data_IF_036282500580
#
_entry.id   IF_036282500580
#
_cell.length_a   1.000
_cell.length_b   1.000
_cell.length_c   1.000
_cell.angle_alpha   90.00
_cell.angle_beta   90.00
_cell.angle_gamma   90.00
#
_symmetry.space_group_name_H-M   'P 1'
#
loop_
_entity.id
_entity.type
_entity.pdbx_description
1 polymer ?
#
# COMPACT_ATOMS: atom_id res chain seq x y z
N UNK A 1 27.18 -2.89 2.07
CA UNK A 1 25.71 -3.07 3.01
C UNK A 1 24.64 -2.90 2.56
N UNK A 2 24.55 -3.64 1.19
CA UNK A 2 23.41 -3.58 0.31
C UNK A 2 22.80 -5.19 0.21
N UNK A 3 23.55 -6.23 0.27
CA UNK A 3 23.31 -7.75 0.07
C UNK A 3 22.15 -7.66 1.34
N UNK A 4 22.21 -7.98 2.52
CA UNK A 4 21.47 -8.30 3.55
C UNK A 4 19.86 -7.79 3.64
N UNK A 5 20.17 -6.64 3.46
CA UNK A 5 18.87 -6.12 3.21
C UNK A 5 18.00 -6.49 2.20
N UNK A 6 18.92 -6.52 0.70
CA UNK A 6 17.93 -7.03 -0.29
C UNK A 6 17.85 -8.60 -0.08
N UNK A 7 18.68 -9.47 0.61
CA UNK A 7 18.05 -10.85 0.80
C UNK A 7 16.46 -10.73 1.12
N UNK A 8 16.68 -9.96 2.62
CA UNK A 8 15.83 -10.07 3.53
C UNK A 8 15.04 -9.77 3.11
N UNK A 9 14.57 -8.43 1.87
CA UNK A 9 13.47 -8.07 1.29
C UNK A 9 12.83 -8.73 -0.02
N UNK A 10 13.87 -9.24 -0.82
CA UNK A 10 13.60 -10.30 -1.43
C UNK A 10 12.63 -11.38 -0.89
N UNK A 11 13.20 -12.03 0.54
CA UNK A 11 11.72 -12.75 0.95
C UNK A 11 11.09 -12.69 1.34
N UNK A 12 10.90 -11.27 1.87
CA UNK A 12 9.77 -10.72 2.52
C UNK A 12 8.80 -10.20 1.19
N UNK A 13 9.49 -9.78 0.27
CA UNK A 13 8.50 -9.54 -0.70
C UNK A 13 7.42 -10.74 -1.46
N UNK A 14 8.21 -12.20 -1.96
CA UNK A 14 7.23 -13.55 -2.21
C UNK A 14 6.78 -13.61 -1.22
N UNK A 15 7.21 -13.69 0.02
CA UNK A 15 6.43 -14.78 0.92
C UNK A 15 4.48 -13.60 0.77
N UNK A 16 5.07 -12.19 1.01
CA UNK A 16 3.57 -11.33 1.09
C UNK A 16 2.95 -11.01 0.18
N UNK A 17 3.50 -11.23 -0.95
CA UNK A 17 2.66 -11.06 -2.42
C UNK A 17 2.37 -12.65 -2.45
N UNK A 18 2.71 -13.78 -2.24
CA UNK A 18 2.32 -15.19 -1.79
C UNK A 18 0.87 -15.14 -1.27
N UNK A 19 0.91 -15.01 -0.07
CA UNK A 19 -0.20 -14.96 1.02
C UNK A 19 -1.02 -13.81 0.43
N UNK A 20 -0.74 -12.84 0.34
CA UNK A 20 -1.73 -12.19 -0.78
C UNK A 20 -2.46 -12.30 -1.30
N UNK A 21 -2.34 -13.18 -2.70
CA UNK A 21 -3.21 -14.46 -3.22
C UNK A 21 -3.48 -15.32 -2.77
N UNK A 22 -2.78 -15.89 -1.63
CA UNK A 22 -3.53 -17.19 -0.98
C UNK A 22 -5.19 -16.60 -0.33
N UNK A 23 -4.76 -15.39 0.50
CA UNK A 23 -5.87 -14.98 1.29
C UNK A 23 -6.65 -13.99 0.67
N UNK A 24 -6.32 -13.52 -0.28
CA UNK A 24 -7.09 -12.54 -1.24
C UNK A 24 -7.60 -11.47 -0.34
N UNK A 25 -6.61 -11.11 0.45
CA UNK A 25 -6.94 -10.11 1.83
C UNK A 25 -5.77 -8.51 1.33
N UNK A 26 -5.67 -7.97 -0.22
CA UNK A 26 -4.51 -7.44 -0.87
C UNK A 26 -4.69 -6.50 0.34
N UNK A 27 -5.70 -5.33 0.94
CA UNK A 27 -5.25 -4.41 1.85
C UNK A 27 -4.43 -4.52 3.44
N UNK A 28 -4.95 -5.59 3.80
CA UNK A 28 -4.51 -6.15 5.06
C UNK A 28 -2.30 -6.52 5.03
N UNK A 29 -1.97 -7.18 3.79
CA UNK A 29 -0.88 -6.96 3.29
C UNK A 29 0.05 -5.95 2.88
N UNK A 30 -0.72 -4.58 2.34
CA UNK A 30 -0.78 -3.40 1.73
C UNK A 30 0.21 -2.45 3.64
N UNK A 31 -1.00 -3.43 4.23
CA UNK A 31 -0.20 -2.43 5.34
C UNK A 31 0.56 -3.23 6.03
N UNK A 32 1.44 -4.14 5.96
CA UNK A 32 2.31 -4.62 6.50
C UNK A 32 3.79 -3.76 6.45
N UNK A 33 4.14 -3.04 5.31
CA UNK A 33 5.13 -2.17 4.65
C UNK A 33 4.90 -0.46 5.58
N UNK A 34 3.78 -0.03 5.86
CA UNK A 34 4.04 1.23 6.47
C UNK A 34 3.59 0.95 7.74
N UNK A 35 3.10 -0.52 8.69
CA UNK A 35 3.62 -0.22 10.47
C UNK A 35 4.60 -0.77 10.29
N UNK A 36 5.43 -1.40 9.62
CA UNK A 36 7.02 -2.03 9.71
C UNK A 36 7.81 -0.89 9.82
N UNK A 37 7.69 -0.02 8.60
CA UNK A 37 8.56 1.41 8.57
C UNK A 37 8.01 2.27 9.85
N UNK A 38 6.75 2.31 10.34
CA UNK A 38 6.13 3.24 11.62
C UNK A 38 7.19 2.75 12.52
N UNK A 39 7.03 1.64 12.88
CA UNK A 39 8.11 0.92 14.08
C UNK A 39 9.53 1.14 13.47
N UNK A 40 10.16 0.78 13.05
CA UNK A 40 11.17 1.14 12.67
C UNK A 40 11.95 2.31 13.08
N UNK A 41 11.37 3.28 12.49
CA UNK A 41 11.68 4.77 12.28
C UNK A 41 10.95 5.91 13.66
N UNK A 42 10.27 5.01 14.67
CA UNK A 42 10.36 5.35 16.21
C UNK A 42 11.10 4.41 16.70
N UNK A 43 11.54 3.36 16.46
CA UNK A 43 12.40 2.55 16.97
C UNK A 43 14.06 3.26 16.67
N UNK A 44 14.07 4.16 15.62
CA UNK A 44 15.07 4.97 15.73
C UNK A 44 15.02 6.16 15.91
N UNK A 45 14.12 7.08 15.95
CA UNK A 45 13.74 8.15 16.90
C UNK A 45 14.19 8.00 18.61
N UNK A 46 13.66 7.12 19.15
CA UNK A 46 13.79 7.29 20.41
C UNK A 46 14.99 6.16 20.61
N UNK A 47 15.79 5.26 19.93
CA UNK A 47 16.72 4.80 20.36
C UNK A 47 18.54 5.97 20.75
N UNK A 48 18.50 5.79 22.14
CA UNK A 48 19.43 6.75 23.18
C UNK A 48 20.41 6.25 22.38
N UNK A 49 21.13 5.11 21.56
CA UNK A 49 22.00 4.61 21.13
C UNK A 49 22.36 4.99 19.79
N UNK A 50 21.58 5.91 19.03
CA UNK A 50 21.50 6.42 18.06
C UNK A 50 22.76 7.33 17.21
N UNK A 51 23.17 6.59 16.21
CA UNK A 51 24.63 7.07 16.33
C UNK A 51 26.12 7.19 16.76
N UNK A 52 25.65 6.70 18.34
CA UNK A 52 26.69 6.17 19.45
C UNK A 52 27.52 4.14 19.12
N UNK A 53 26.23 3.98 19.32
CA UNK A 53 26.43 2.54 18.89
C UNK A 53 26.15 2.55 17.42
N UNK A 54 27.27 2.03 16.84
CA UNK A 54 27.40 1.87 15.12
C UNK A 54 26.58 0.97 14.67
N UNK A 55 26.67 -0.38 15.88
CA UNK A 55 25.78 -1.91 15.44
C UNK A 55 24.51 -1.70 15.32
N UNK A 56 24.05 -1.23 16.83
CA UNK A 56 22.47 -0.87 17.70
C UNK A 56 22.17 -0.51 16.46
N UNK A 57 22.35 1.00 15.79
CA UNK A 57 22.10 1.81 14.61
C UNK A 57 21.92 0.67 13.40
N UNK A 58 22.88 -0.01 13.42
CA UNK A 58 23.09 -0.25 11.92
C UNK A 58 22.47 -1.40 11.79
N UNK A 59 22.20 -2.50 12.93
CA UNK A 59 20.35 -3.51 12.94
C UNK A 59 19.21 -3.03 12.55
N UNK A 60 19.33 -1.61 13.63
CA UNK A 60 17.65 -0.64 13.44
C UNK A 60 17.68 -0.46 11.46
N UNK A 61 18.50 -0.15 10.81
CA UNK A 61 18.47 0.31 9.55
C UNK A 61 18.40 -0.52 8.64
N UNK A 62 19.48 -1.61 9.03
CA UNK A 62 18.65 -2.55 7.67
C UNK A 62 17.45 -3.27 7.89
N UNK A 63 16.82 -3.28 9.25
CA UNK A 63 15.14 -4.03 9.58
C UNK A 63 14.55 -2.52 8.13
N UNK A 64 14.80 -1.42 8.93
CA UNK A 64 14.11 -0.36 8.49
C UNK A 64 14.01 -0.78 6.58
N UNK A 65 15.74 -1.05 5.88
CA UNK A 65 15.53 -0.65 4.84
C UNK A 65 14.55 -2.09 4.47
N UNK A 66 15.22 -3.15 4.56
CA UNK A 66 14.50 -4.41 4.35
C UNK A 66 13.28 -4.70 4.96
N UNK A 67 12.31 -3.68 4.75
CA UNK A 67 10.82 -4.09 5.11
C UNK A 67 10.30 -4.57 4.00
N UNK A 68 9.51 -5.15 3.62
CA UNK A 68 8.38 -5.81 2.82
C UNK A 68 8.49 -4.78 2.32
N UNK A 69 8.25 -5.17 1.25
CA UNK A 69 7.98 -4.42 -0.57
C UNK A 69 6.62 -4.30 -1.02
N UNK A 70 6.03 -3.53 -0.63
CA UNK A 70 4.43 -4.09 -1.40
C UNK A 70 4.10 -3.37 -2.76
N UNK A 71 5.08 -3.10 -3.38
CA UNK A 71 4.85 -2.09 -4.42
C UNK A 71 4.00 -3.22 -5.73
N UNK A 72 4.64 -4.32 -5.56
CA UNK A 72 3.66 -5.08 -6.39
C UNK A 72 2.12 -5.47 -6.27
N UNK A 73 2.10 -5.90 -4.98
CA UNK A 73 0.81 -5.88 -3.71
C UNK A 73 -0.37 -4.84 -4.96
N UNK A 74 0.34 -3.59 -4.74
CA UNK A 74 0.04 -2.34 -5.03
C UNK A 74 -0.82 -2.30 -6.31
N UNK A 75 0.26 -1.97 -7.22
CA UNK A 75 0.17 -2.20 -8.53
C UNK A 75 -0.48 -3.47 -9.12
N UNK A 76 -0.35 -4.17 -9.01
CA UNK A 76 -1.39 -5.49 -9.03
C UNK A 76 -3.36 -5.36 -8.52
N UNK A 77 -3.01 -5.10 -7.21
CA UNK A 77 -4.48 -4.38 -6.70
C UNK A 77 -5.03 -3.41 -7.64
N UNK A 78 -4.71 -2.27 -8.08
CA UNK A 78 -5.20 -1.11 -8.73
C UNK A 78 -5.21 -1.67 -10.80
N UNK A 79 -4.47 -2.60 -11.03
CA UNK A 79 -4.91 -3.17 -12.14
C UNK A 79 -6.36 -3.97 -12.04
N UNK A 80 -6.16 -4.71 -11.13
CA UNK A 80 -7.08 -5.62 -10.60
C UNK A 80 -8.65 -4.80 -10.63
N UNK A 81 -8.54 -3.85 -9.66
CA UNK A 81 -9.89 -2.52 -9.61
C UNK A 81 -10.21 -1.69 -10.33
N UNK A 82 -9.40 -1.71 -11.82
CA UNK A 82 -9.75 -1.65 -13.12
C UNK A 82 -10.25 -2.79 -14.26
N UNK A 83 -11.67 -2.05 -14.41
CA UNK A 83 -12.34 -3.30 -14.74
C UNK A 83 -12.37 -2.77 -16.85
N UNK A 84 -12.03 -1.84 -17.45
CA UNK A 84 -11.72 -1.79 -18.72
C UNK A 84 -10.38 -1.75 -18.87
N UNK A 85 -9.51 -2.01 -20.26
CA UNK A 85 -8.19 -1.81 -20.60
C UNK A 85 -8.06 -0.52 -20.69
N UNK A 86 -8.62 0.84 -20.82
CA UNK A 86 -8.75 1.55 -20.56
C UNK A 86 -8.51 2.61 -19.57
N UNK A 87 -8.91 1.95 -18.53
CA UNK A 87 -9.01 2.34 -16.77
C UNK A 87 -7.94 1.52 -16.53
N UNK A 88 -7.55 0.60 -17.06
CA UNK A 88 -6.05 -0.08 -16.36
C UNK A 88 -4.71 0.22 -16.93
N UNK A 89 -4.68 0.98 -18.25
CA UNK A 89 -3.89 2.10 -19.06
C UNK A 89 -3.68 3.36 -18.11
N UNK A 90 -4.83 3.95 -17.60
CA UNK A 90 -4.68 5.22 -17.20
C UNK A 90 -4.40 5.10 -15.67
N UNK A 91 -4.93 4.21 -14.74
CA UNK A 91 -4.72 3.61 -13.59
C UNK A 91 -3.26 3.30 -13.60
N UNK A 92 -2.45 2.80 -13.80
CA UNK A 92 -0.83 2.34 -14.24
C UNK A 92 -0.20 3.81 -14.27
N UNK A 93 -0.73 4.85 -15.37
CA UNK A 93 -0.28 5.87 -15.55
C UNK A 93 -0.11 6.74 -14.29
N UNK A 94 -1.41 6.59 -13.27
CA UNK A 94 -1.58 7.75 -12.73
C UNK A 94 -0.63 7.20 -11.50
N UNK A 95 -0.57 5.82 -11.21
CA UNK A 95 0.18 5.03 -9.95
C UNK A 95 1.50 5.74 -10.40
N UNK A 96 2.35 5.50 -11.75
CA UNK A 96 3.67 5.59 -11.68
C UNK A 96 4.01 7.48 -11.42
N UNK A 97 3.43 8.23 -12.11
CA UNK A 97 2.92 9.86 -11.83
C UNK A 97 3.28 10.18 -10.39
N UNK A 98 2.29 9.30 -9.56
CA UNK A 98 2.25 9.14 -7.76
C UNK A 98 3.41 9.30 -7.17
N UNK A 99 4.02 7.97 -7.60
CA UNK A 99 5.40 7.04 -7.11
C UNK A 99 6.64 8.20 -7.49
N UNK A 100 6.66 8.52 -8.61
CA UNK A 100 7.40 9.62 -9.00
C UNK A 100 7.64 10.77 -8.35
N UNK A 101 6.41 11.42 -8.44
CA UNK A 101 6.29 12.81 -7.39
C UNK A 101 6.77 12.45 -5.91
N UNK A 102 6.09 11.04 -5.27
CA UNK A 102 6.78 10.86 -4.30
C UNK A 102 8.65 10.37 -3.80
N UNK A 103 9.47 10.46 -4.75
CA UNK A 103 10.24 10.20 -5.11
C UNK A 103 11.76 11.34 -4.60
N UNK A 104 10.51 12.37 -5.93
CA UNK A 104 10.84 13.81 -5.64
C UNK A 104 10.80 14.29 -3.99
N UNK A 105 9.79 14.35 -3.03
CA UNK A 105 9.46 14.42 -1.89
C UNK A 105 10.50 13.99 -1.28
N UNK A 106 10.82 12.72 -1.49
CA UNK A 106 11.63 12.18 -0.21
C UNK A 106 13.16 12.92 -0.50
N UNK A 107 13.57 13.08 -1.66
CA UNK A 107 14.87 13.11 -1.90
C UNK A 107 15.17 14.83 -1.21
N UNK A 108 14.12 15.46 -0.84
CA UNK A 108 14.03 16.87 0.12
C UNK A 108 13.68 16.66 1.59
N UNK A 109 13.55 15.15 2.18
CA UNK A 109 13.06 15.13 3.27
C UNK A 109 14.55 15.64 4.45
N UNK A 110 15.82 14.54 3.73
CA UNK A 110 16.92 14.93 4.66
C UNK A 110 17.70 15.96 4.13
N UNK A 111 17.60 17.17 5.15
CA UNK A 111 18.74 17.98 4.61
C UNK A 111 19.68 18.52 5.31
N UNK A 112 20.84 18.98 5.19
CA UNK A 112 22.26 19.34 5.89
C UNK A 112 21.87 20.19 7.18
N UNK A 113 20.75 21.11 7.26
CA UNK A 113 20.55 21.76 8.61
C UNK A 113 20.50 20.76 10.13
N UNK A 114 19.58 19.62 9.36
CA UNK A 114 19.10 18.82 10.32
C UNK A 114 20.11 17.50 10.60
N UNK A 115 21.33 17.84 10.19
CA UNK A 115 22.48 16.51 10.13
C UNK A 115 23.56 17.13 11.37
N UNK A 116 23.43 15.95 12.60
CA UNK A 116 23.75 14.42 11.67
C UNK A 116 22.68 13.87 12.22
N UNK A 117 21.76 13.86 13.26
CA UNK A 117 20.94 12.87 13.69
C UNK A 117 19.30 13.20 12.95
N UNK A 118 19.46 14.16 11.84
CA UNK A 118 17.90 14.25 11.12
C UNK A 118 16.63 14.17 11.62
N UNK A 119 16.74 14.83 13.27
CA UNK A 119 15.55 14.62 13.67
C UNK A 119 13.97 14.79 13.10
N UNK A 120 13.96 16.19 12.28
CA UNK A 120 12.74 16.52 11.38
C UNK A 120 12.50 16.00 10.32
N UNK A 121 13.70 15.39 9.69
CA UNK A 121 13.21 13.88 8.45
C UNK A 121 12.82 13.20 9.02
N UNK A 122 13.20 12.54 10.36
CA UNK A 122 12.96 11.21 10.48
C UNK A 122 11.20 11.51 10.92
N UNK A 123 10.87 12.37 11.83
CA UNK A 123 9.50 12.67 12.42
C UNK A 123 8.53 13.13 10.88
N UNK A 124 9.17 13.23 9.78
CA UNK A 124 8.61 13.71 8.65
C UNK A 124 7.99 12.42 8.42
N UNK A 125 9.28 11.32 7.97
CA UNK A 125 8.90 9.94 7.34
C UNK A 125 7.85 9.32 8.48
N UNK A 126 7.97 9.56 9.59
CA UNK A 126 6.89 9.09 10.87
C UNK A 126 5.50 9.40 10.61
N UNK A 127 5.78 10.57 10.23
CA UNK A 127 4.05 11.31 9.72
C UNK A 127 3.14 10.45 8.69
N UNK A 128 4.29 10.73 7.58
CA UNK A 128 4.01 10.00 6.16
C UNK A 128 4.18 8.68 6.17
N UNK A 129 4.45 7.60 7.22
CA UNK A 129 4.24 6.49 7.55
C UNK A 129 2.60 6.05 7.84
N UNK A 130 2.57 7.33 9.42
CA UNK A 130 1.25 6.98 9.98
C UNK A 130 -0.14 7.23 8.99
N UNK A 131 0.49 8.33 8.46
CA UNK A 131 -1.00 8.35 7.03
C UNK A 131 -1.12 7.64 6.08
N UNK A 132 0.10 7.12 5.87
CA UNK A 132 -0.64 5.92 4.78
C UNK A 132 -1.18 4.82 5.16
N UNK A 133 -0.76 4.42 6.55
CA UNK A 133 -1.58 3.56 7.72
C UNK A 133 -2.90 3.46 7.35
N UNK A 134 -3.52 5.09 7.90
CA UNK A 134 -4.92 5.44 7.88
C UNK A 134 -5.40 5.33 6.33
N UNK A 135 -4.60 5.52 5.31
CA UNK A 135 -5.39 6.16 3.68
C UNK A 135 -5.33 4.32 3.62
N UNK A 136 -4.55 3.57 3.87
CA UNK A 136 -4.97 2.16 3.29
C UNK A 136 -6.58 1.24 4.12
N UNK A 137 -6.60 1.89 5.28
CA UNK A 137 -7.56 1.64 5.91
C UNK A 137 -8.87 2.05 5.68
N UNK A 138 -8.59 3.61 5.32
CA UNK A 138 -9.95 4.39 4.66
C UNK A 138 -10.26 3.35 3.34
N UNK A 139 -9.14 3.00 2.82
CA UNK A 139 -9.87 2.59 0.93
C UNK A 139 -10.07 1.01 0.97
N UNK A 140 -9.53 0.50 2.36
CA UNK A 140 -10.21 -1.48 2.34
C UNK A 140 -11.68 -0.58 3.20
N UNK A 141 -11.96 0.17 3.88
CA UNK A 141 -13.35 0.43 4.35
C UNK A 141 -14.44 0.81 3.49
N UNK A 142 -13.89 1.99 2.54
CA UNK A 142 -14.75 2.15 0.98
C UNK A 142 -15.16 0.84 0.44
N UNK A 143 -13.68 0.16 -0.03
CA UNK A 143 -14.48 -0.74 -0.82
C UNK A 143 -14.95 -1.83 -0.42
N UNK A 144 -14.63 -2.05 1.10
CA UNK A 144 -15.96 -3.31 2.05
C UNK A 144 -17.24 -2.61 2.02
N UNK A 145 -17.04 -1.01 2.18
CA UNK A 145 -18.77 -0.31 2.36
C UNK A 145 -19.30 -0.26 0.77
N UNK A 146 -18.64 -0.26 -0.19
CA UNK A 146 -19.17 -0.02 -1.80
C UNK A 146 -19.68 -1.49 -2.09
N UNK A 147 -18.36 -2.90 -1.44
CA UNK A 147 -19.24 -4.02 -2.19
C UNK A 147 -20.39 -4.63 -1.45
N UNK A 148 -20.41 -4.25 0.29
CA UNK A 148 -21.77 -4.53 0.73
C UNK A 148 -23.17 -3.74 0.29
N UNK A 149 -23.51 -2.32 -0.21
CA UNK A 149 -24.24 -1.73 -0.95
C UNK A 149 -24.73 -2.54 -1.93
N UNK A 150 -23.60 -3.27 -2.68
CA UNK A 150 -24.13 -3.44 -4.06
C UNK A 150 -24.69 -4.69 -4.45
N UNK A 151 -24.18 -5.94 -3.23
CA UNK A 151 -24.18 -7.18 -2.62
C UNK A 151 -25.77 -6.92 -2.06
N UNK A 152 -26.01 -5.94 -0.98
CA UNK A 152 -27.86 -5.81 -0.65
C UNK A 152 -28.01 -5.63 -2.04
N UNK A 153 -27.94 -4.63 -2.74
CA UNK A 153 -28.48 -4.51 -3.96
C UNK A 153 -29.12 -5.69 -4.91
N UNK A 154 -28.10 -6.45 -4.79
CA UNK A 154 -27.80 -7.47 -6.35
C UNK A 154 -28.61 -8.43 -5.34
N UNK A 155 -28.83 -8.85 -4.44
CA UNK A 155 -29.60 -9.81 -3.60
C UNK A 155 -30.70 -9.99 -3.38
N UNK A 156 -31.49 -8.62 -3.17
CA UNK A 156 -32.49 -8.50 -3.35
C UNK A 156 -33.50 -8.72 -4.31
N UNK A 157 -32.78 -8.51 -5.87
CA UNK A 157 -33.31 -8.74 -7.05
C UNK A 157 -33.54 -10.31 -7.58
N UNK A 158 -34.42 -10.26 -7.98
CA UNK A 158 -34.95 -11.78 -8.51
C UNK A 158 -33.76 -12.18 -9.56
N UNK A 159 -34.15 -13.38 -10.00
CA UNK A 159 -32.99 -14.43 -11.00
C UNK A 159 -33.57 -13.31 -12.33
N UNK A 160 -34.66 -12.69 -12.30
CA UNK A 160 -35.83 -12.61 -14.01
C UNK A 160 -35.02 -11.24 -13.97
N UNK A 161 -34.65 -10.11 -13.16
CA UNK A 161 -34.50 -9.07 -12.60
C UNK A 161 -32.97 -8.13 -12.78
N UNK A 162 -31.82 -9.81 -12.27
CA UNK A 162 -30.18 -10.05 -12.84
C UNK A 162 -29.95 -10.27 -14.09
N UNK A 163 -31.04 -11.05 -14.76
CA UNK A 163 -30.85 -11.35 -16.09
C UNK A 163 -31.21 -9.89 -17.16
N UNK A 164 -32.22 -9.80 -16.68
CA UNK A 164 -32.78 -8.01 -17.03
C UNK A 164 -31.27 -7.13 -17.20
N UNK A 165 -30.82 -6.88 -15.84
CA UNK A 165 -29.88 -5.89 -15.41
C UNK A 165 -28.55 -6.21 -16.65
N UNK A 166 -28.29 -7.55 -16.58
CA UNK A 166 -26.67 -8.26 -17.52
C UNK A 166 -27.26 -8.11 -18.86
N UNK A 167 -28.34 -8.23 -19.28
CA UNK A 167 -28.99 -7.60 -20.68
C UNK A 167 -29.00 -6.39 -21.27
N UNK A 168 -29.51 -5.33 -20.35
CA UNK A 168 -29.92 -3.70 -20.79
C UNK A 168 -28.75 -3.12 -20.16
N UNK A 169 -28.21 -3.56 -19.28
CA UNK A 169 -27.38 -2.59 -18.29
C UNK A 169 -26.19 -1.51 -19.44
N UNK A 170 -26.56 -0.42 -18.75
CA UNK A 170 -25.65 0.76 -19.59
C UNK A 170 -24.26 1.05 -18.94
N UNK A 171 -24.15 0.29 -17.63
CA UNK A 171 -23.34 0.62 -16.75
C UNK A 171 -21.88 -0.26 -16.93
N UNK A 172 -21.05 0.36 -17.45
CA UNK A 172 -19.39 0.22 -17.56
C UNK A 172 -18.68 -0.22 -16.80
N UNK A 173 -17.99 -1.30 -17.10
CA UNK A 173 -16.34 -1.02 -15.84
C UNK A 173 -16.94 -1.51 -14.09
N UNK A 174 -16.48 -0.02 -13.65
CA UNK A 174 -16.24 -0.59 -12.15
C UNK A 174 -18.01 -0.05 -11.50
N UNK A 175 -18.57 0.66 -12.55
CA UNK A 175 -19.99 1.15 -12.32
C UNK A 175 -21.00 -0.17 -12.30
N UNK A 176 -20.77 -0.82 -12.77
CA UNK A 176 -21.49 -2.19 -12.47
C UNK A 176 -21.83 -2.81 -11.22
N UNK A 177 -23.11 -3.00 -11.08
CA UNK A 177 -23.63 -3.98 -9.77
C UNK A 177 -23.10 -5.00 -9.85
N UNK A 178 -22.67 -6.01 -10.21
CA UNK A 178 -22.55 -6.94 -10.50
C UNK A 178 -20.59 -7.13 -9.72
N UNK A 179 -20.01 -5.84 -10.22
CA UNK A 179 -18.19 -6.03 -9.98
C UNK A 179 -18.12 -5.52 -8.76
N UNK A 180 -16.97 -6.45 -7.98
CA UNK A 180 -16.64 -6.38 -6.55
C UNK A 180 -15.43 -5.82 -7.02
N UNK A 181 -15.28 -4.75 -5.76
CA UNK A 181 -13.74 -4.21 -5.76
C UNK A 181 -12.87 -5.39 -4.86
N UNK A 182 -11.45 -5.66 -5.50
CA UNK A 182 -10.76 -6.26 -4.32
C UNK A 182 -10.44 -5.36 -3.25
N UNK A 183 -10.11 -6.07 -1.94
CA UNK A 183 -9.87 -5.13 -0.97
C UNK A 183 -8.51 -6.05 -0.09
#
# INVERSE_FOLDING_TARGET
MTIPPSVIRIVFLLLSTWLSEKFNQRALFALCEPIWTFGGLLALRFYSGALTDIWGTYVILILIIGSPYVHAILVSWASRNSNTVAQRTISAAMYNMCVQAGNVIASNIYRKDDAPQYYRGNTQLVAISAASIVLVLLVKVYYVAVNRHRDNKWNAMSKEEKAEYKATTKDIGSRRLDFRFAH
#
